data_IF_489374392246
#
_entry.id   IF_489374392246
#
_cell.length_a   1.000
_cell.length_b   1.000
_cell.length_c   1.000
_cell.angle_alpha   90.00
_cell.angle_beta   90.00
_cell.angle_gamma   90.00
#
_symmetry.space_group_name_H-M   'P 1'
#
loop_
_entity.id
_entity.type
_entity.pdbx_description
1 polymer ?
#
# COMPACT_ATOMS: atom_id res chain seq x y z
N UNK A 1 -5.08 -13.05 -0.09
CA UNK A 1 -5.02 -12.84 -1.44
C UNK A 1 -4.26 -12.75 -1.86
N UNK A 2 -3.21 -13.99 -2.53
CA UNK A 2 -1.78 -14.23 -3.13
C UNK A 2 -1.78 -13.39 -4.35
N UNK A 3 0.15 -13.66 -4.75
CA UNK A 3 0.10 -12.84 -6.02
C UNK A 3 -0.46 -13.31 -7.27
N UNK A 4 -1.18 -14.72 -7.01
CA UNK A 4 -1.97 -15.01 -8.33
C UNK A 4 -3.07 -14.33 -8.75
N UNK A 5 -3.56 -13.97 -7.08
CA UNK A 5 -5.31 -13.15 -7.43
C UNK A 5 -4.90 -11.84 -8.13
N UNK A 6 -3.73 -11.08 -7.94
CA UNK A 6 -3.59 -9.60 -8.95
C UNK A 6 -3.48 -10.15 -10.20
N UNK A 7 -2.44 -11.64 -10.33
CA UNK A 7 -2.33 -11.77 -12.00
C UNK A 7 -4.05 -11.83 -12.74
N UNK A 8 -5.01 -12.23 -11.98
CA UNK A 8 -6.19 -12.73 -12.41
C UNK A 8 -6.53 -11.00 -12.43
N UNK A 9 -6.65 -10.94 -11.43
CA UNK A 9 -6.91 -9.21 -11.66
C UNK A 9 -6.90 -8.36 -12.95
N UNK A 10 -5.58 -8.75 -13.18
CA UNK A 10 -4.64 -7.82 -14.45
C UNK A 10 -5.38 -7.87 -15.79
N UNK A 11 -5.64 -9.29 -16.00
CA UNK A 11 -6.18 -10.26 -16.95
C UNK A 11 -7.79 -9.61 -17.13
N UNK A 12 -8.54 -9.33 -16.19
CA UNK A 12 -9.86 -9.06 -16.12
C UNK A 12 -9.94 -7.12 -16.68
N UNK A 13 -8.70 -6.67 -16.31
CA UNK A 13 -8.88 -4.82 -16.65
C UNK A 13 -8.17 -5.13 -18.01
N UNK A 14 -7.68 -5.81 -18.70
CA UNK A 14 -7.56 -6.01 -20.02
C UNK A 14 -8.78 -5.95 -20.45
N UNK A 15 -9.24 -6.38 -20.33
CA UNK A 15 -10.78 -6.57 -21.26
C UNK A 15 -11.51 -5.38 -21.16
N UNK A 16 -10.92 -4.14 -20.79
CA UNK A 16 -11.69 -3.05 -20.37
C UNK A 16 -12.81 -2.60 -20.15
N UNK A 17 -13.34 -3.64 -18.68
CA UNK A 17 -14.38 -3.30 -17.68
C UNK A 17 -14.18 -2.70 -17.11
N UNK A 18 -14.74 -1.12 -16.79
CA UNK A 18 -15.07 -0.39 -15.27
C UNK A 18 -14.76 -0.80 -14.55
N UNK A 19 -15.73 -2.07 -14.28
CA UNK A 19 -16.13 -2.60 -12.67
C UNK A 19 -14.73 -3.19 -12.08
N UNK A 20 -13.65 -3.85 -13.22
CA UNK A 20 -12.55 -4.46 -13.09
C UNK A 20 -11.66 -3.47 -12.76
N UNK A 21 -11.52 -2.31 -13.25
CA UNK A 21 -10.72 -1.24 -12.81
C UNK A 21 -11.29 -0.69 -11.38
N UNK A 22 -12.17 -0.35 -11.26
CA UNK A 22 -12.48 0.00 -9.67
C UNK A 22 -12.66 -0.86 -8.57
N UNK A 23 -12.53 -2.59 -8.76
CA UNK A 23 -12.13 -3.85 -7.79
C UNK A 23 -11.05 -3.59 -8.19
N UNK A 24 -10.16 -3.41 -8.34
CA UNK A 24 -8.06 -3.15 -8.80
C UNK A 24 -8.34 -2.39 -7.44
N UNK A 25 -8.41 -0.87 -7.77
CA UNK A 25 -8.60 -0.06 -7.12
C UNK A 25 -8.69 -0.04 -5.39
N UNK A 26 -9.89 -0.87 -5.50
CA UNK A 26 -10.79 -1.32 -4.09
C UNK A 26 -9.26 -1.89 -3.50
N UNK A 27 -9.08 -3.31 -4.43
CA UNK A 27 -8.25 -4.28 -3.68
C UNK A 27 -7.11 -3.55 -2.89
N UNK A 28 -6.07 -2.78 -3.83
CA UNK A 28 -4.89 -1.72 -3.80
C UNK A 28 -5.59 -0.99 -2.11
N UNK A 29 -6.55 -0.22 -2.00
CA UNK A 29 -6.56 0.53 -0.73
C UNK A 29 -6.45 0.09 0.29
N UNK A 30 -7.52 -1.30 0.10
CA UNK A 30 -7.73 -2.53 1.45
C UNK A 30 -6.02 -2.87 1.63
N UNK A 31 -5.39 -3.33 1.12
CA UNK A 31 -4.09 -3.58 1.05
C UNK A 31 -3.21 -2.88 2.18
N UNK A 32 -3.58 -1.55 1.19
CA UNK A 32 -2.24 -0.43 1.70
C UNK A 32 -3.25 0.00 3.36
N UNK A 33 -4.27 -0.72 3.20
CA UNK A 33 -4.79 0.05 4.39
C UNK A 33 -4.33 -1.30 5.60
N UNK A 34 -4.55 -2.03 5.18
CA UNK A 34 -4.25 -3.46 5.81
C UNK A 34 -2.50 -3.47 6.23
N UNK A 35 -2.27 -2.93 5.48
CA UNK A 35 -0.48 -2.40 6.05
C UNK A 35 -0.33 -1.43 6.88
N UNK A 36 -1.23 -0.22 6.52
CA UNK A 36 -0.67 0.30 7.89
C UNK A 36 -1.31 0.26 9.01
N UNK A 37 -2.55 -0.89 8.88
CA UNK A 37 -2.66 -1.48 10.56
C UNK A 37 -1.77 -2.57 11.06
N UNK A 38 -1.11 -3.11 9.98
CA UNK A 38 0.12 -3.98 11.03
C UNK A 38 1.24 -3.10 11.28
N UNK A 39 1.40 -1.55 10.24
CA UNK A 39 2.40 -0.47 10.81
C UNK A 39 2.30 -0.53 12.48
N UNK A 40 0.79 0.13 12.67
CA UNK A 40 0.38 0.47 13.51
C UNK A 40 0.54 -0.37 14.82
N UNK A 41 0.28 -1.57 14.58
CA UNK A 41 0.81 -2.73 15.55
C UNK A 41 1.72 -2.51 16.02
N UNK A 42 3.02 -3.06 14.65
CA UNK A 42 4.14 -2.69 15.35
C UNK A 42 4.91 -1.58 15.70
N UNK A 43 4.45 -0.25 15.94
CA UNK A 43 5.33 0.83 15.76
C UNK A 43 4.14 1.88 16.34
N UNK A 44 3.23 1.89 16.25
CA UNK A 44 2.47 2.60 16.98
C UNK A 44 1.85 3.60 15.74
N UNK A 45 0.71 4.91 16.11
CA UNK A 45 0.46 5.87 15.00
C UNK A 45 2.03 6.76 15.10
N UNK A 46 2.23 7.23 13.64
CA UNK A 46 3.65 7.78 13.32
C UNK A 46 4.96 7.58 14.29
N UNK A 47 5.03 6.12 14.73
CA UNK A 47 5.99 5.71 15.35
C UNK A 47 6.15 5.44 16.90
N UNK A 48 5.12 6.41 17.80
CA UNK A 48 5.06 6.38 18.67
C UNK A 48 5.51 5.70 19.70
N UNK A 49 5.37 4.20 19.47
CA UNK A 49 5.06 2.97 20.00
C UNK A 49 6.35 2.18 19.96
N UNK A 50 7.01 3.16 19.06
CA UNK A 50 8.61 1.65 18.66
C UNK A 50 8.93 1.07 19.69
N UNK A 51 9.44 1.86 20.48
CA UNK A 51 10.60 1.53 21.58
C UNK A 51 9.50 0.37 22.58
N UNK A 52 8.43 0.38 22.87
CA UNK A 52 7.53 -0.41 23.71
C UNK A 52 7.55 -1.53 22.47
N UNK A 53 7.17 -1.70 21.72
CA UNK A 53 6.92 -2.53 20.66
C UNK A 53 8.01 -3.12 19.86
N UNK A 54 9.04 -2.98 20.40
CA UNK A 54 10.46 -3.29 19.61
C UNK A 54 10.35 -4.80 19.79
N UNK A 55 10.06 -5.65 20.89
CA UNK A 55 9.75 -6.78 21.52
C UNK A 55 9.16 -8.06 20.24
N UNK A 56 7.97 -7.20 20.37
CA UNK A 56 6.98 -7.55 19.26
C UNK A 56 7.19 -7.73 18.36
N UNK A 57 8.17 -6.52 17.42
CA UNK A 57 8.59 -6.84 16.12
C UNK A 57 9.89 -7.64 16.26
N UNK A 58 10.36 -8.22 17.09
CA UNK A 58 11.91 -8.75 17.03
C UNK A 58 11.11 -10.08 17.55
N UNK A 59 10.10 -11.18 17.39
CA UNK A 59 9.61 -12.09 18.19
C UNK A 59 8.91 -12.62 17.00
N UNK A 60 8.47 -11.51 15.66
CA UNK A 60 7.80 -11.88 14.74
C UNK A 60 9.15 -11.39 13.05
N UNK A 61 9.94 -11.06 13.29
CA UNK A 61 11.27 -11.20 12.63
C UNK A 61 11.07 -9.75 11.50
N UNK A 62 10.17 -8.73 12.09
CA UNK A 62 9.99 -7.61 11.36
C UNK A 62 11.19 -6.63 11.92
N UNK A 63 11.78 -5.99 10.35
CA UNK A 63 13.17 -5.02 11.03
C UNK A 63 12.20 -3.74 10.42
N UNK A 64 13.14 -2.69 10.62
CA UNK A 64 13.06 -1.30 10.75
C UNK A 64 12.87 -0.98 9.27
N UNK A 65 13.30 -1.71 8.03
CA UNK A 65 13.45 -1.39 6.61
C UNK A 65 12.37 -2.32 6.07
N UNK A 66 11.76 -2.99 6.72
CA UNK A 66 10.45 -3.71 6.33
C UNK A 66 9.47 -2.33 5.61
N UNK A 67 8.95 -2.59 4.06
CA UNK A 67 7.81 -2.03 3.55
C UNK A 67 6.66 -1.40 4.19
N UNK A 68 6.21 -2.99 5.42
CA UNK A 68 5.31 -2.44 6.49
C UNK A 68 5.00 -0.95 6.94
N UNK A 69 6.36 -0.76 7.32
CA UNK A 69 6.30 0.34 7.96
C UNK A 69 6.26 1.96 7.00
N UNK A 70 6.61 1.81 5.79
CA UNK A 70 5.96 2.92 5.37
C UNK A 70 4.45 2.51 5.20
N UNK A 71 3.98 3.94 5.52
CA UNK A 71 2.49 4.41 5.65
C UNK A 71 2.02 5.40 4.44
N UNK A 72 3.13 6.23 3.72
CA UNK A 72 2.65 7.19 3.39
C UNK A 72 1.89 7.39 2.21
N UNK A 73 1.74 6.38 1.10
CA UNK A 73 1.05 5.75 0.16
C UNK A 73 -0.44 5.57 0.67
N UNK A 74 -0.41 4.67 1.73
CA UNK A 74 -2.26 4.82 2.31
C UNK A 74 -2.33 6.29 2.87
N UNK A 75 -1.99 7.07 3.08
CA UNK A 75 -2.09 8.17 3.89
C UNK A 75 -2.22 9.32 2.38
N UNK A 76 -1.83 8.86 0.84
CA UNK A 76 -2.22 9.92 -0.08
C UNK A 76 -3.48 9.34 0.05
N UNK A 77 -3.89 8.23 0.00
CA UNK A 77 -5.37 7.17 -0.83
C UNK A 77 -6.13 7.69 0.51
N UNK A 78 -6.16 8.12 1.79
CA UNK A 78 -6.75 8.39 2.63
C UNK A 78 -7.38 9.90 2.74
N UNK A 79 -6.80 10.86 2.76
CA UNK A 79 -6.68 11.91 2.91
C UNK A 79 -6.60 12.70 1.23
N UNK A 80 -7.38 12.11 0.88
CA UNK A 80 -7.24 12.72 -1.00
C UNK A 80 -8.08 13.88 -0.78
N UNK A 81 -8.67 14.46 0.07
CA UNK A 81 -9.06 15.47 0.02
C UNK A 81 -8.13 16.57 0.41
N UNK A 82 -7.94 16.57 0.61
CA UNK A 82 -6.36 17.49 1.36
C UNK A 82 -5.48 17.36 0.43
N UNK A 83 -5.47 16.03 -0.58
CA UNK A 83 -4.91 16.19 -2.02
C UNK A 83 -5.09 16.98 -3.44
N UNK A 84 -6.65 16.84 -3.35
CA UNK A 84 -6.64 17.71 -4.49
C UNK A 84 -7.04 19.05 -4.01
N UNK A 85 -6.57 19.88 -2.74
CA UNK A 85 -6.69 20.86 -2.22
C UNK A 85 -5.25 21.48 -2.99
N UNK A 86 -4.55 20.55 -1.98
CA UNK A 86 -2.94 20.75 -2.98
C UNK A 86 -2.51 20.98 -4.00
N UNK A 87 -2.79 19.95 -5.01
CA UNK A 87 -3.20 20.04 -6.11
C UNK A 87 -3.46 21.39 -6.83
N UNK A 88 -5.21 21.80 -6.67
CA UNK A 88 -5.48 22.94 -6.83
C UNK A 88 -4.63 24.33 -6.62
N UNK A 89 -3.91 24.32 -5.52
CA UNK A 89 -3.45 25.43 -5.22
C UNK A 89 -1.64 25.08 -6.80
N UNK A 90 -1.20 24.17 -6.54
CA UNK A 90 0.12 24.13 -6.92
C UNK A 90 0.16 23.68 -8.36
N UNK A 91 -0.38 22.79 -9.15
CA UNK A 91 -0.53 22.16 -10.23
C UNK A 91 -0.65 24.02 -11.18
N UNK A 92 0.36 23.46 -12.21
CA UNK A 92 -0.16 24.77 -12.87
C UNK A 92 -0.84 24.47 -14.22
N UNK A 93 -1.18 23.52 -14.68
CA UNK A 93 -1.81 22.37 -15.33
C UNK A 93 -3.74 22.33 -15.43
N UNK A 94 -3.58 21.82 -14.07
CA UNK A 94 -4.94 21.32 -13.40
C UNK A 94 -5.17 20.43 -13.96
N UNK A 95 -4.23 19.60 -14.39
CA UNK A 95 -4.68 17.92 -15.22
C UNK A 95 -4.81 17.10 -14.18
N UNK A 96 -6.40 16.30 -14.14
CA UNK A 96 -6.53 15.50 -13.33
C UNK A 96 -6.54 13.97 -13.72
N UNK A 97 -5.59 12.95 -13.78
CA UNK A 97 -5.41 11.91 -14.15
C UNK A 97 -5.35 10.99 -12.86
N UNK A 98 -6.30 9.97 -12.66
CA UNK A 98 -6.63 8.85 -11.76
C UNK A 98 -7.28 7.64 -11.62
N UNK A 99 -6.71 7.18 -11.34
CA UNK A 99 -7.31 4.87 -11.46
C UNK A 99 -6.57 4.76 -12.52
N UNK A 100 -4.76 5.29 -13.04
CA UNK A 100 -4.56 5.09 -14.25
C UNK A 100 -3.98 3.39 -14.38
N UNK A 101 -4.06 3.06 -15.00
CA UNK A 101 -2.98 2.03 -15.40
C UNK A 101 -2.28 2.10 -16.61
N UNK A 102 -0.67 2.13 -16.44
CA UNK A 102 -0.29 2.39 -17.20
C UNK A 102 0.44 3.53 -17.20
N UNK A 103 1.23 4.08 -17.89
CA UNK A 103 1.63 5.85 -18.03
C UNK A 103 0.72 6.80 -18.51
N UNK A 104 0.58 7.64 -18.20
CA UNK A 104 0.36 8.63 -19.23
C UNK A 104 1.18 9.56 -19.56
N UNK A 105 1.64 9.82 -20.63
CA UNK A 105 2.65 10.58 -20.90
C UNK A 105 2.34 12.02 -20.99
N UNK A 106 3.18 13.01 -20.48
CA UNK A 106 3.38 14.41 -20.63
C UNK A 106 2.53 15.20 -19.55
N UNK A 107 1.96 14.37 -18.41
CA UNK A 107 1.52 15.27 -17.05
C UNK A 107 2.94 15.09 -16.20
N UNK A 108 3.03 16.21 -15.43
CA UNK A 108 3.43 16.53 -14.37
C UNK A 108 3.03 15.32 -13.55
N UNK A 109 4.31 15.73 -12.62
CA UNK A 109 4.20 14.06 -11.42
C UNK A 109 2.89 14.77 -10.64
N UNK A 110 2.30 16.44 -9.74
CA UNK A 110 1.44 16.58 -9.25
C UNK A 110 -0.16 16.05 -9.87
N UNK A 111 -0.08 15.80 -11.20
CA UNK A 111 -1.53 15.51 -11.96
C UNK A 111 -1.84 14.14 -12.21
N UNK A 112 -0.40 13.53 -11.28
CA UNK A 112 -1.19 11.98 -11.83
C UNK A 112 -1.50 11.45 -9.90
N UNK A 113 -2.52 11.31 -10.11
CA UNK A 113 -3.20 10.52 -9.01
C UNK A 113 -2.55 9.19 -8.52
N UNK A 114 -3.81 8.33 -8.85
CA UNK A 114 -3.36 6.79 -8.20
C UNK A 114 -3.25 6.09 -9.75
N UNK A 115 -1.89 6.10 -10.19
CA UNK A 115 -1.28 4.93 -11.63
C UNK A 115 -0.65 3.79 -10.59
N UNK A 116 -1.05 2.73 -11.69
CA UNK A 116 -0.41 1.42 -11.51
C UNK A 116 0.05 0.96 -13.01
N UNK A 117 1.64 1.26 -12.15
CA UNK A 117 2.35 0.34 -13.30
C UNK A 117 2.14 -0.87 -14.07
N UNK A 118 2.04 -1.80 -14.64
CA UNK A 118 1.19 -2.71 -14.65
C UNK A 118 2.95 -3.72 -14.51
N UNK A 119 3.74 -3.19 -15.23
CA UNK A 119 5.13 -3.94 -15.61
C UNK A 119 6.10 -4.32 -14.28
N UNK A 120 6.27 -3.15 -13.71
CA UNK A 120 6.88 -3.42 -12.01
C UNK A 120 5.59 -3.69 -10.88
N UNK A 121 4.55 -3.54 -11.27
CA UNK A 121 3.50 -3.68 -10.21
C UNK A 121 3.79 -2.51 -8.86
N UNK A 122 3.92 -1.00 -9.43
CA UNK A 122 4.44 -0.06 -8.31
C UNK A 122 3.22 1.13 -8.63
N UNK A 123 2.51 1.06 -7.56
CA UNK A 123 1.82 2.03 -7.40
C UNK A 123 2.41 3.63 -6.92
N UNK A 124 2.05 4.45 -8.29
CA UNK A 124 2.49 5.86 -8.16
C UNK A 124 0.97 6.89 -7.63
N UNK A 125 1.46 8.09 -7.00
CA UNK A 125 0.93 9.37 -6.83
C UNK A 125 1.94 10.41 -6.78
N UNK A 126 1.08 11.26 -7.40
CA UNK A 126 2.21 12.24 -7.82
C UNK A 126 4.22 11.85 -8.15
N UNK A 127 3.76 11.52 -8.83
CA UNK A 127 5.59 10.39 -8.85
C UNK A 127 6.39 9.27 -7.86
N UNK A 128 5.49 9.76 -6.86
CA UNK A 128 6.07 8.50 -5.33
C UNK A 128 5.43 7.62 -6.09
N UNK A 129 6.43 6.20 -5.90
CA UNK A 129 6.44 5.29 -6.38
C UNK A 129 6.32 4.13 -4.86
N UNK A 130 5.73 3.01 -4.99
CA UNK A 130 5.41 2.29 -4.03
C UNK A 130 5.82 0.57 -4.53
N UNK A 131 6.40 -0.22 -4.25
CA UNK A 131 6.12 -1.40 -4.80
C UNK A 131 5.26 -2.11 -4.11
N UNK A 132 4.21 -2.72 -4.44
CA UNK A 132 3.37 -3.60 -3.92
C UNK A 132 3.55 -4.78 -3.83
N UNK A 133 4.51 -5.57 -4.88
CA UNK A 133 4.91 -7.21 -4.72
C UNK A 133 5.92 -7.02 -3.55
N UNK A 134 6.70 -6.50 -2.92
CA UNK A 134 7.67 -6.02 -1.69
C UNK A 134 6.61 -6.30 -0.73
N UNK A 135 5.46 -5.37 -0.43
CA UNK A 135 4.21 -5.39 0.40
C UNK A 135 3.75 -6.80 0.35
N UNK A 136 3.02 -7.58 -0.79
CA UNK A 136 2.41 -8.45 -0.40
C UNK A 136 3.69 -9.82 0.39
N UNK A 137 5.02 -9.41 -0.53
CA UNK A 137 5.88 -10.65 0.03
C UNK A 137 6.24 -10.74 1.82
N UNK A 138 6.61 -9.35 1.65
CA UNK A 138 6.57 -9.03 3.19
C UNK A 138 5.33 -10.13 4.21
N UNK A 139 4.31 -9.25 3.79
CA UNK A 139 3.30 -10.31 4.58
C UNK A 139 2.87 -11.33 4.35
N UNK A 140 2.70 -12.20 3.24
CA UNK A 140 3.06 -13.58 3.39
C UNK A 140 4.06 -14.33 3.92
N UNK A 141 5.07 -13.76 3.87
CA UNK A 141 6.50 -13.82 4.54
C UNK A 141 6.33 -14.28 6.03
N UNK A 142 5.18 -12.63 6.68
CA UNK A 142 5.21 -12.84 8.43
C UNK A 142 4.20 -13.68 8.86
N UNK A 143 3.13 -13.46 7.36
CA UNK A 143 1.83 -14.32 8.60
C UNK A 143 2.04 -15.52 8.98
N UNK A 144 2.70 -16.88 8.81
CA UNK A 144 3.37 -18.15 9.15
C UNK A 144 3.76 -17.95 10.44
N UNK A 145 4.54 -16.65 10.73
CA UNK A 145 5.69 -16.25 11.91
C UNK A 145 5.04 -15.67 13.08
N UNK A 146 3.14 -14.63 12.57
CA UNK A 146 2.79 -14.16 13.58
C UNK A 146 1.91 -15.59 14.33
N UNK A 147 1.20 -16.39 13.03
CA UNK A 147 0.52 -17.33 13.67
C UNK A 147 0.90 -18.16 14.85
N UNK A 148 2.32 -18.67 14.37
CA UNK A 148 3.15 -19.25 15.35
C UNK A 148 3.65 -18.64 16.72
N UNK A 149 3.51 -17.51 16.23
CA UNK A 149 4.07 -16.70 17.88
C UNK A 149 2.91 -16.44 18.34
N UNK A 150 1.12 -16.17 17.75
CA UNK A 150 -0.02 -16.04 18.29
C UNK A 150 -0.07 -17.58 19.36
N UNK A 151 0.12 -18.76 18.77
CA UNK A 151 -0.20 -20.01 19.37
C UNK A 151 0.40 -20.76 20.29
N UNK A 152 1.79 -19.36 21.00
CA UNK A 152 2.18 -19.99 22.16
C UNK A 152 1.60 -19.44 23.40
N UNK A 153 1.81 -20.28 24.03
CA UNK A 153 1.09 -20.50 25.43
C UNK A 153 1.26 -19.21 26.04
N UNK A 154 0.45 -18.26 26.57
CA UNK A 154 0.18 -17.02 27.22
C UNK A 154 0.22 -16.88 28.34
N UNK A 155 0.69 -18.17 29.18
CA UNK A 155 0.65 -18.61 30.52
C UNK A 155 1.38 -19.52 31.11
N UNK A 156 2.57 -19.70 32.25
CA UNK A 156 2.83 -21.36 32.52
C UNK A 156 1.60 -21.32 33.41
N UNK A 157 0.76 -22.57 33.55
CA UNK A 157 0.66 -23.10 34.49
C UNK A 157 0.73 -23.23 35.88
#
# INVERSE_FOLDING_TARGET
MGAKDVDAAVARLNSGDRSATTQLWFAIQNMLTAAANVSKACWGQSGSLAKERKLLRKSIGISNKSPLRKTGMRNNFEHYDERLDMWWEKSKQHNHADMNIGAIGGLAAIDSFRELDPSTMEVIFWGRRYDLRGLVAEAERLLPVAEAEAAKPHWQP
#
